data_IF_908908974126
#
_entry.id   IF_908908974126
#
_cell.length_a   1.000
_cell.length_b   1.000
_cell.length_c   1.000
_cell.angle_alpha   90.00
_cell.angle_beta   90.00
_cell.angle_gamma   90.00
#
_symmetry.space_group_name_H-M   'P 1'
#
loop_
_entity.id
_entity.type
_entity.pdbx_description
1 polymer ?
#
# COMPACT_ATOMS: atom_id res chain seq x y z
N UNK A 1 -0.33 -10.07 -2.84
CA UNK A 1 0.74 -10.04 -1.85
C UNK A 1 0.07 -10.12 -0.53
N UNK A 2 -0.04 -9.37 0.19
CA UNK A 2 -0.71 -8.74 1.44
C UNK A 2 -0.50 -7.98 2.59
N UNK A 3 -0.68 -7.87 4.07
CA UNK A 3 -0.33 -7.09 4.58
C UNK A 3 0.65 -6.97 5.47
N UNK A 4 1.29 -5.97 5.19
CA UNK A 4 3.11 -5.65 6.07
C UNK A 4 3.13 -4.67 6.78
N UNK A 5 4.44 -4.57 7.61
CA UNK A 5 4.59 -2.82 8.28
C UNK A 5 5.35 -2.37 7.32
N UNK A 6 5.31 -0.92 7.42
CA UNK A 6 5.79 -0.35 6.80
C UNK A 6 6.12 0.97 8.03
N UNK A 7 7.78 1.14 8.34
CA UNK A 7 8.14 1.63 9.43
C UNK A 7 9.00 2.52 9.47
N UNK A 8 8.98 4.07 9.70
CA UNK A 8 9.95 5.04 10.11
C UNK A 8 11.06 4.22 10.81
N UNK A 9 12.28 4.82 11.18
CA UNK A 9 12.91 5.88 10.00
C UNK A 9 12.87 5.42 8.85
N UNK A 10 13.34 3.93 8.64
CA UNK A 10 13.53 3.24 7.30
C UNK A 10 12.40 2.47 6.29
N UNK A 11 10.95 2.88 5.83
CA UNK A 11 10.41 2.20 4.78
C UNK A 11 10.72 0.92 4.90
N UNK A 12 10.34 0.08 4.52
CA UNK A 12 9.87 -1.17 3.35
C UNK A 12 9.94 -0.90 2.14
N UNK A 13 8.67 0.37 1.90
CA UNK A 13 8.17 1.28 0.86
C UNK A 13 8.59 2.45 0.95
N UNK A 14 9.76 3.01 0.47
CA UNK A 14 9.89 4.40 1.35
C UNK A 14 9.40 5.62 0.73
N UNK A 15 8.93 5.43 -0.82
CA UNK A 15 8.52 6.38 -1.56
C UNK A 15 6.95 6.22 -1.72
N UNK A 16 7.02 7.33 -0.88
CA UNK A 16 4.89 7.73 -0.59
C UNK A 16 4.60 8.63 -2.01
N UNK A 17 4.29 7.80 -2.84
CA UNK A 17 4.09 8.67 -4.40
C UNK A 17 2.67 9.30 -4.55
N UNK A 18 2.01 8.96 -3.85
CA UNK A 18 0.69 10.18 -3.65
C UNK A 18 0.35 10.32 -1.79
N UNK A 19 -0.17 11.26 -1.72
CA UNK A 19 -0.53 11.38 -0.32
C UNK A 19 -2.13 11.61 0.29
N UNK A 20 -3.15 11.88 -1.29
CA UNK A 20 -4.30 11.99 -1.15
C UNK A 20 -5.27 11.08 -1.23
N UNK A 21 -4.90 9.72 -0.78
CA UNK A 21 -4.99 8.62 -0.76
C UNK A 21 -6.74 9.03 0.15
N UNK A 22 -6.88 9.83 1.27
CA UNK A 22 -7.58 10.21 2.18
C UNK A 22 -9.11 11.05 1.07
N UNK A 23 -9.00 10.98 -0.18
CA UNK A 23 -10.08 11.96 -1.25
C UNK A 23 -10.60 10.58 -0.98
N UNK A 24 -10.32 9.56 -1.03
CA UNK A 24 -11.22 8.13 -1.36
C UNK A 24 -11.35 7.55 -0.17
N UNK A 25 -12.90 6.67 -0.48
CA UNK A 25 -13.50 5.94 0.93
C UNK A 25 -13.10 4.52 0.40
N UNK A 26 -12.82 3.53 1.44
CA UNK A 26 -12.78 2.19 1.54
C UNK A 26 -11.41 1.49 0.59
N UNK A 27 -11.22 0.35 0.90
CA UNK A 27 -10.11 -0.45 0.03
C UNK A 27 -10.14 -0.84 -1.44
N UNK A 28 -11.55 -0.45 -2.19
CA UNK A 28 -11.58 -1.08 -3.14
C UNK A 28 -11.34 0.31 -3.67
N UNK A 29 -11.61 1.47 -3.30
CA UNK A 29 -11.42 2.59 -3.70
C UNK A 29 -9.72 3.18 -3.84
N UNK A 30 -9.59 2.88 -2.76
CA UNK A 30 -7.57 3.20 -2.51
C UNK A 30 -6.99 2.28 -3.43
N UNK A 31 -7.24 0.85 -3.32
CA UNK A 31 -6.71 -0.02 -4.87
C UNK A 31 -7.18 0.72 -5.79
N UNK A 32 -8.06 0.95 -6.35
CA UNK A 32 -8.13 1.37 -7.93
C UNK A 32 -7.05 3.11 -8.16
N UNK A 33 -7.21 3.49 -6.70
CA UNK A 33 -6.33 5.42 -7.03
C UNK A 33 -5.06 4.75 -6.74
N UNK A 34 -4.32 3.50 -6.42
CA UNK A 34 -3.22 3.35 -5.66
C UNK A 34 -2.51 2.65 -6.97
N UNK A 35 -3.78 2.26 -7.74
CA UNK A 35 -2.70 1.55 -8.77
C UNK A 35 -2.92 2.12 -10.20
N UNK A 36 -3.74 3.03 -10.61
CA UNK A 36 -4.01 3.87 -12.02
C UNK A 36 -2.40 4.68 -11.57
N UNK A 37 -2.02 5.83 -10.34
CA UNK A 37 -1.14 6.12 -10.18
C UNK A 37 0.60 5.42 -10.40
N UNK A 38 -0.02 4.18 -9.44
CA UNK A 38 1.61 3.53 -9.67
C UNK A 38 1.79 2.63 -11.11
N UNK A 39 1.33 2.30 -12.04
CA UNK A 39 1.13 2.52 -13.35
C UNK A 39 1.14 3.49 -14.15
N UNK A 40 0.82 5.17 -13.62
CA UNK A 40 1.19 6.10 -14.73
C UNK A 40 3.14 6.07 -14.10
N UNK A 41 3.19 5.81 -12.88
CA UNK A 41 4.90 6.00 -12.57
C UNK A 41 5.86 4.90 -13.05
N UNK A 42 4.99 3.83 -13.76
CA UNK A 42 6.05 2.60 -14.20
C UNK A 42 6.57 1.47 -12.66
N UNK A 43 5.54 2.15 -11.47
CA UNK A 43 5.69 0.52 -10.44
C UNK A 43 5.60 -0.47 -10.71
N UNK A 44 6.04 -1.43 -9.82
CA UNK A 44 5.74 -2.77 -9.98
C UNK A 44 4.96 -3.57 -9.24
N UNK A 45 4.83 -2.81 -8.06
CA UNK A 45 4.44 -3.20 -6.62
C UNK A 45 3.95 -1.76 -6.11
N UNK A 46 2.57 -1.70 -5.47
CA UNK A 46 2.40 -0.99 -5.02
C UNK A 46 2.18 -0.85 -2.84
N UNK A 47 2.18 -0.71 -2.13
CA UNK A 47 1.70 -0.74 -1.20
C UNK A 47 0.35 0.24 -0.73
N UNK A 48 -0.40 0.15 -0.07
CA UNK A 48 -1.67 1.40 -0.27
C UNK A 48 -2.00 1.34 1.67
N UNK A 49 -2.17 2.66 2.30
CA UNK A 49 -2.79 2.93 3.63
C UNK A 49 -4.12 3.70 3.03
N UNK A 50 -4.40 4.58 4.37
CA UNK A 50 -5.66 5.49 4.68
C UNK A 50 -5.48 6.84 4.02
N UNK A 51 -3.64 6.95 3.97
CA UNK A 51 -3.53 8.22 3.56
C UNK A 51 -2.51 8.58 2.01
N UNK A 52 -1.54 7.28 2.05
CA UNK A 52 -0.31 7.12 0.86
C UNK A 52 -0.52 5.99 0.15
N UNK A 53 -0.06 6.27 -1.05
CA UNK A 53 0.39 4.93 -1.74
C UNK A 53 1.75 4.96 -1.62
N UNK A 54 2.34 3.82 -1.30
CA UNK A 54 4.06 3.62 -1.58
C UNK A 54 4.53 3.10 -2.41
N UNK A 55 5.84 3.04 -2.65
CA UNK A 55 6.62 1.81 -3.47
C UNK A 55 7.95 2.50 -3.43
N UNK A 56 8.81 2.16 -4.24
CA UNK A 56 10.33 2.42 -4.26
C UNK A 56 10.58 1.58 -5.60
N UNK A 57 12.47 1.59 -5.76
CA UNK A 57 12.96 1.21 -7.03
C UNK A 57 12.90 -0.57 -6.71
N UNK A 58 13.44 -0.67 -5.26
CA UNK A 58 13.79 -1.98 -4.94
C UNK A 58 12.14 -2.62 -4.37
N UNK A 59 11.33 -2.00 -4.63
CA UNK A 59 10.27 -2.04 -3.36
C UNK A 59 9.91 -3.90 -3.78
N UNK A 60 10.13 -4.24 -4.18
CA UNK A 60 10.09 -5.95 -4.66
C UNK A 60 11.14 -6.67 -3.96
N UNK A 61 12.30 -6.45 -3.31
CA UNK A 61 13.09 -6.87 -2.89
C UNK A 61 12.46 -6.24 -0.94
N UNK A 62 11.90 -4.84 -0.66
CA UNK A 62 12.18 -4.49 0.56
C UNK A 62 10.53 -4.60 1.38
N UNK A 63 9.18 -4.82 0.46
CA UNK A 63 8.13 -4.98 1.01
C UNK A 63 7.93 -5.48 1.87
N UNK A 64 8.27 -6.58 2.67
CA UNK A 64 8.27 -7.48 3.44
C UNK A 64 9.59 -7.16 4.46
N UNK A 65 10.20 -6.23 4.44
CA UNK A 65 11.69 -5.96 5.60
C UNK A 65 11.45 -6.64 6.93
N UNK A 66 9.92 -5.37 7.57
CA UNK A 66 9.86 -5.73 8.99
C UNK A 66 8.25 -6.81 9.22
N UNK A 67 8.13 -7.55 7.99
CA UNK A 67 7.48 -8.64 8.00
C UNK A 67 5.90 -8.41 7.74
N UNK A 68 5.04 -9.39 8.15
CA UNK A 68 3.72 -8.86 8.42
C UNK A 68 3.09 -8.55 8.91
N UNK A 69 1.95 -7.63 8.90
CA UNK A 69 1.35 -7.01 9.64
C UNK A 69 -0.86 -7.73 9.82
N UNK A 70 -1.08 -7.69 10.90
CA UNK A 70 -2.73 -8.06 10.78
C UNK A 70 -3.32 -6.53 10.92
N UNK A 71 -2.86 -5.32 10.77
CA UNK A 71 -3.28 -4.16 10.79
C UNK A 71 -3.54 -3.43 9.62
N UNK A 72 -4.75 -4.41 8.71
CA UNK A 72 -5.28 -3.84 7.71
C UNK A 72 -6.23 -4.19 7.36
N UNK A 73 -7.44 -3.23 6.86
CA UNK A 73 -8.72 -3.11 6.59
C UNK A 73 -9.27 -3.87 5.45
N UNK A 74 -10.24 -4.56 5.39
CA UNK A 74 -10.41 -5.14 4.23
C UNK A 74 -11.31 -4.91 3.46
N UNK A 75 -12.06 -4.83 2.15
CA UNK A 75 -13.46 -4.59 1.76
C UNK A 75 -13.98 -5.53 2.15
N UNK A 76 -15.06 -4.86 2.40
CA UNK A 76 -16.79 -5.69 2.74
C UNK A 76 -17.18 -6.35 1.59
N UNK A 77 -16.50 -5.91 0.27
CA UNK A 77 -17.72 -6.47 -1.03
C UNK A 77 -17.11 -7.54 -1.45
N UNK A 78 -16.29 -8.57 -0.49
CA UNK A 78 -15.65 -9.58 -0.90
C UNK A 78 -14.96 -9.64 -1.98
N UNK A 79 -14.26 -8.17 -2.53
CA UNK A 79 -13.17 -8.19 -3.38
C UNK A 79 -11.95 -9.03 -3.24
N UNK A 80 -11.71 -8.98 -2.25
CA UNK A 80 -10.01 -9.39 -1.89
C UNK A 80 -9.29 -7.91 -1.46
N UNK A 81 -9.60 -6.86 -1.71
CA UNK A 81 -8.98 -5.85 -1.66
C UNK A 81 -8.46 -4.93 -0.43
N UNK A 82 -7.52 -4.76 0.28
CA UNK A 82 -7.20 -4.54 1.39
C UNK A 82 -6.77 -2.87 1.24
N UNK A 83 -6.49 -2.52 2.76
CA UNK A 83 -5.77 -0.81 2.55
C UNK A 83 -5.06 -1.26 4.30
N UNK A 84 -3.58 -0.77 4.41
CA UNK A 84 -3.26 -0.76 5.26
C UNK A 84 -3.96 0.54 6.69
N UNK A 85 -3.34 0.45 8.10
CA UNK A 85 -3.97 1.56 8.68
C UNK A 85 -2.51 2.41 8.99
N UNK A 86 -3.07 3.23 8.71
CA UNK A 86 -1.81 4.47 8.76
C UNK A 86 -0.83 4.94 10.33
N UNK A 87 -2.39 4.29 11.21
CA UNK A 87 -1.79 4.74 12.25
C UNK A 87 -0.81 3.95 12.99
N UNK A 88 -1.00 2.70 12.60
CA UNK A 88 -0.04 1.17 12.82
C UNK A 88 1.07 0.91 12.10
N UNK A 89 1.28 1.77 11.13
CA UNK A 89 2.17 1.83 10.02
C UNK A 89 2.01 0.46 9.10
N UNK A 90 0.86 0.21 8.79
CA UNK A 90 0.56 -0.45 7.93
C UNK A 90 0.31 0.19 6.50
N UNK A 91 0.92 -1.11 5.67
CA UNK A 91 0.69 -1.18 4.41
C UNK A 91 0.02 -2.68 3.34
N UNK A 92 -1.50 -2.38 2.96
CA UNK A 92 -1.28 -3.48 2.30
C UNK A 92 -0.97 -3.55 0.99
N UNK A 93 0.46 -4.36 0.34
CA UNK A 93 1.01 -4.57 -0.79
C UNK A 93 0.41 -5.20 -2.00
N UNK A 94 0.09 -4.87 -3.22
CA UNK A 94 -0.29 -5.38 -4.28
C UNK A 94 0.90 -5.66 -5.45
N UNK A 95 0.94 -6.54 -5.78
CA UNK A 95 2.00 -6.79 -7.42
C UNK A 95 1.27 -6.15 -8.34
N UNK A 96 1.70 -5.50 -9.55
CA UNK A 96 1.37 -5.05 -10.70
C UNK A 96 2.24 -6.00 -11.85
N UNK A 97 1.61 -6.79 -12.69
CA UNK A 97 2.37 -6.98 -13.71
C UNK A 97 2.03 -6.76 -14.86
#
# INVERSE_FOLDING_TARGET
MGCYSNKSPTNALPDSFDSNVSTVSGPDAIYDYCKAKAKSLSYKLFGADEKNCWSGDDAKNTYDKYGGSTQCEFSKAGTGHASGRDMYGSVFVYQLE
#
